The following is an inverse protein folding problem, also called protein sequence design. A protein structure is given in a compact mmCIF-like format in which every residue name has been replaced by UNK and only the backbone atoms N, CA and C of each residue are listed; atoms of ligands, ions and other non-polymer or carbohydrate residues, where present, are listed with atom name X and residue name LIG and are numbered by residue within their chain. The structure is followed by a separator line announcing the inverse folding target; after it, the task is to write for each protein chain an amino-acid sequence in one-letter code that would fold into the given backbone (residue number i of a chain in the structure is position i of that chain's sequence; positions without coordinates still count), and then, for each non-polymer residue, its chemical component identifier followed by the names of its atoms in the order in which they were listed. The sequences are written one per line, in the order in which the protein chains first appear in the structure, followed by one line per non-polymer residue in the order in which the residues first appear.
data_IF_937067014972
#
_entry.id   IF_937067014972
#
_cell.length_a   1.000
_cell.length_b   1.000
_cell.length_c   1.000
_cell.angle_alpha   90.00
_cell.angle_beta   90.00
_cell.angle_gamma   90.00
#
_symmetry.space_group_name_H-M   'P 1'
#
loop_
_entity.id
_entity.type
_entity.pdbx_description
1 polymer ?
#
# COMPACT_ATOMS: atom_id res chain seq x y z
N UNK A 1 -12.87 -11.08 -15.31
CA UNK A 1 -14.17 -10.02 -15.28
C UNK A 1 -13.64 -9.26 -13.77
N UNK A 2 -13.37 -9.11 -12.69
CA UNK A 2 -12.85 -8.18 -11.91
C UNK A 2 -12.34 -6.91 -12.27
N UNK A 3 -10.90 -7.49 -12.42
CA UNK A 3 -9.77 -6.51 -12.79
C UNK A 3 -10.31 -4.86 -13.55
N UNK A 4 -11.81 -5.58 -14.48
CA UNK A 4 -11.74 -4.58 -15.65
C UNK A 4 -12.29 -3.21 -15.42
N UNK A 5 -13.65 -4.15 -14.53
CA UNK A 5 -14.29 -3.20 -13.58
C UNK A 5 -14.15 -1.91 -12.46
N UNK A 6 -12.61 -2.78 -12.02
CA UNK A 6 -11.99 -1.82 -10.74
C UNK A 6 -11.41 -0.67 -12.04
N UNK A 7 -10.89 -0.92 -12.99
CA UNK A 7 -10.24 0.52 -14.12
C UNK A 7 -11.34 0.96 -14.43
N UNK A 8 -12.41 1.01 -14.91
CA UNK A 8 -13.31 1.38 -15.15
C UNK A 8 -13.73 2.64 -14.43
N UNK A 9 -13.96 2.03 -12.98
CA UNK A 9 -14.49 2.84 -11.40
C UNK A 9 -13.52 4.22 -11.45
N UNK A 10 -12.35 3.72 -11.77
CA UNK A 10 -11.10 4.78 -11.72
C UNK A 10 -10.97 5.77 -12.85
N UNK A 11 -11.41 5.34 -13.91
CA UNK A 11 -11.30 6.52 -15.12
C UNK A 11 -12.30 7.58 -14.79
N UNK A 12 -13.64 7.17 -14.44
CA UNK A 12 -14.65 7.76 -14.22
C UNK A 12 -14.49 9.22 -13.17
N UNK A 13 -13.00 8.40 -11.80
CA UNK A 13 -13.22 9.45 -10.75
C UNK A 13 -11.63 10.52 -11.45
N UNK A 14 -11.36 10.09 -12.34
CA UNK A 14 -10.14 10.89 -12.98
C UNK A 14 -9.79 12.11 -14.30
N UNK A 15 -11.14 11.89 -14.58
CA UNK A 15 -11.86 12.87 -15.47
C UNK A 15 -11.73 14.07 -14.94
N UNK A 16 -10.95 14.95 -14.93
CA UNK A 16 -11.49 16.23 -14.43
C UNK A 16 -12.37 17.04 -15.43
N UNK A 17 -13.65 16.80 -15.05
CA UNK A 17 -14.47 17.95 -15.11
C UNK A 17 -14.28 19.22 -15.13
N UNK A 18 -13.46 19.73 -15.55
CA UNK A 18 -13.59 21.19 -15.87
C UNK A 18 -14.99 22.08 -16.52
N UNK A 19 -15.60 22.18 -15.46
CA UNK A 19 -16.79 22.84 -15.36
C UNK A 19 -17.41 23.04 -17.11
N UNK A 20 -18.06 21.87 -17.54
CA UNK A 20 -19.28 22.16 -17.75
C UNK A 20 -20.19 21.53 -17.27
N UNK A 21 -21.40 22.45 -17.01
CA UNK A 21 -22.65 22.14 -16.24
C UNK A 21 -23.12 21.60 -17.26
N UNK A 22 -22.91 20.32 -17.57
CA UNK A 22 -24.08 19.60 -18.43
C UNK A 22 -24.30 17.53 -18.45
N UNK A 23 -25.07 17.64 -17.30
CA UNK A 23 -25.69 16.19 -16.95
C UNK A 23 -25.45 15.22 -18.29
N UNK A 24 -24.39 14.73 -17.68
CA UNK A 24 -23.85 13.32 -18.77
C UNK A 24 -24.86 12.70 -18.56
N UNK A 25 -25.55 12.29 -19.55
CA UNK A 25 -26.48 11.39 -19.97
C UNK A 25 -26.07 10.10 -19.76
N UNK A 26 -27.01 9.75 -18.79
CA UNK A 26 -26.59 7.83 -18.99
C UNK A 26 -26.30 7.11 -19.82
N UNK A 27 -26.64 7.09 -21.19
CA UNK A 27 -26.27 6.59 -22.27
C UNK A 27 -25.08 6.70 -22.84
N UNK A 28 -24.42 8.11 -22.07
CA UNK A 28 -22.40 8.64 -22.69
C UNK A 28 -22.09 7.34 -21.85
N UNK A 29 -22.42 6.83 -20.73
CA UNK A 29 -21.43 6.02 -19.69
C UNK A 29 -22.07 4.50 -20.23
N UNK A 30 -23.61 4.42 -20.18
CA UNK A 30 -23.16 3.14 -20.92
C UNK A 30 -22.52 3.10 -22.41
N UNK A 31 -22.60 3.63 -23.36
CA UNK A 31 -21.75 3.54 -24.34
C UNK A 31 -19.94 3.25 -24.58
N UNK A 32 -19.57 3.79 -23.68
CA UNK A 32 -18.26 4.47 -23.27
C UNK A 32 -18.19 2.70 -22.34
N UNK A 33 -18.93 2.30 -21.80
CA UNK A 33 -18.64 0.80 -20.63
C UNK A 33 -18.87 0.11 -22.18
N UNK A 34 -19.74 -0.27 -23.11
CA UNK A 34 -19.25 -1.13 -24.02
C UNK A 34 -18.51 -1.08 -25.19
N UNK A 35 -17.61 0.11 -25.10
CA UNK A 35 -16.42 0.30 -25.42
C UNK A 35 -15.20 -0.26 -25.05
N UNK A 36 -15.60 0.25 -23.23
CA UNK A 36 -13.70 -0.47 -22.61
C UNK A 36 -14.09 -1.86 -22.50
N UNK A 37 -15.59 -2.50 -22.91
CA UNK A 37 -15.82 -4.23 -22.52
C UNK A 37 -15.53 -5.09 -23.55
N UNK A 38 -15.43 -4.11 -25.01
CA UNK A 38 -16.15 -5.22 -26.13
C UNK A 38 -14.71 -5.77 -26.52
N UNK A 39 -14.87 -7.19 -26.61
CA UNK A 39 -13.82 -8.47 -26.67
C UNK A 39 -13.78 -8.30 -27.86
N UNK A 40 -14.17 -7.71 -29.19
CA UNK A 40 -13.48 -8.13 -30.58
C UNK A 40 -12.46 -7.10 -30.94
N UNK A 41 -11.33 -5.91 -29.64
CA UNK A 41 -10.54 -5.76 -29.91
C UNK A 41 -9.19 -6.54 -29.02
N UNK A 42 -10.01 -7.33 -28.28
CA UNK A 42 -9.11 -8.47 -27.35
C UNK A 42 -8.45 -9.66 -27.98
N UNK A 43 -8.75 -9.84 -30.03
CA UNK A 43 -7.99 -10.71 -30.26
C UNK A 43 -7.11 -10.41 -31.60
N UNK A 44 -6.97 -8.92 -31.57
CA UNK A 44 -6.14 -8.66 -32.55
C UNK A 44 -4.72 -7.50 -31.66
N UNK A 45 -4.17 -7.99 -30.84
CA UNK A 45 -2.44 -7.57 -31.09
C UNK A 45 -2.05 -8.21 -29.68
N UNK A 46 -1.66 -9.62 -29.28
CA UNK A 46 -1.11 -9.60 -28.67
C UNK A 46 0.59 -9.29 -28.74
N UNK A 47 0.72 -7.80 -28.51
CA UNK A 47 2.37 -7.44 -28.48
C UNK A 47 2.32 -6.36 -26.94
N UNK A 48 2.82 -6.97 -26.44
CA UNK A 48 3.76 -7.03 -24.68
C UNK A 48 3.34 -5.88 -24.50
N UNK A 49 2.51 -5.59 -23.39
CA UNK A 49 2.27 -4.53 -22.00
C UNK A 49 3.50 -4.15 -21.96
N UNK A 50 3.24 -2.48 -22.60
CA UNK A 50 4.59 -1.32 -22.86
C UNK A 50 5.11 -1.24 -20.91
N UNK A 51 5.71 -1.90 -20.67
CA UNK A 51 6.16 -2.06 -19.37
C UNK A 51 7.75 -0.55 -19.53
N UNK A 52 7.86 0.11 -18.93
CA UNK A 52 9.18 0.94 -19.22
C UNK A 52 9.94 0.91 -17.39
N UNK A 53 10.85 1.43 -17.70
CA UNK A 53 12.14 1.66 -16.02
C UNK A 53 11.72 3.14 -15.87
N UNK A 54 11.20 3.51 -14.11
CA UNK A 54 11.47 4.70 -14.17
C UNK A 54 12.50 4.81 -12.41
N UNK A 55 13.81 5.59 -12.51
CA UNK A 55 14.26 5.41 -11.49
C UNK A 55 14.39 6.43 -10.55
N UNK A 56 14.58 6.35 -9.33
CA UNK A 56 14.17 7.37 -8.40
C UNK A 56 15.55 7.47 -7.76
N UNK A 57 16.04 9.09 -7.21
CA UNK A 57 16.99 9.09 -6.69
C UNK A 57 16.65 8.75 -5.10
N UNK A 58 17.31 8.14 -4.20
CA UNK A 58 17.17 8.17 -2.80
C UNK A 58 17.99 9.44 -2.09
N UNK A 59 17.77 10.56 -1.64
CA UNK A 59 18.69 11.33 -1.13
C UNK A 59 19.50 10.58 0.33
N UNK A 60 20.72 10.75 0.50
CA UNK A 60 21.31 10.47 1.89
C UNK A 60 22.58 11.47 1.88
N UNK A 61 23.09 11.28 3.20
CA UNK A 61 24.52 12.84 3.89
C UNK A 61 25.45 12.78 2.95
N UNK A 62 25.71 11.54 2.28
CA UNK A 62 26.99 11.45 1.57
C UNK A 62 27.07 10.75 0.48
N UNK A 63 25.89 9.91 0.15
CA UNK A 63 25.84 9.95 -1.33
C UNK A 63 24.84 9.40 -1.49
N UNK A 64 24.36 9.02 -3.05
CA UNK A 64 22.94 8.79 -4.11
C UNK A 64 22.71 7.21 -4.01
N UNK A 65 21.50 6.36 -3.58
CA UNK A 65 21.21 5.03 -4.52
C UNK A 65 20.26 5.61 -4.93
N UNK A 66 20.17 4.80 -6.08
CA UNK A 66 19.08 4.62 -7.36
C UNK A 66 18.65 3.50 -7.50
N UNK A 67 16.95 4.06 -6.76
CA UNK A 67 16.29 2.58 -6.95
C UNK A 67 15.92 2.73 -8.04
N UNK A 68 15.25 1.41 -9.03
CA UNK A 68 14.90 1.70 -10.42
C UNK A 68 13.33 0.44 -10.35
N UNK A 69 12.44 1.11 -10.90
CA UNK A 69 11.21 -0.05 -10.89
C UNK A 69 10.37 0.14 -12.07
N UNK A 70 10.59 -1.14 -13.16
CA UNK A 70 9.63 -1.40 -13.95
C UNK A 70 8.05 -1.42 -13.97
N UNK A 71 7.46 -0.86 -14.70
CA UNK A 71 5.77 -0.01 -14.20
C UNK A 71 5.27 -0.57 -15.39
N UNK A 72 3.96 -0.31 -15.73
CA UNK A 72 2.62 -0.68 -16.73
C UNK A 72 3.14 0.77 -17.47
N UNK A 73 2.94 1.04 -18.80
CA UNK A 73 2.85 2.42 -19.29
C UNK A 73 1.22 2.42 -19.56
N UNK A 74 0.34 1.60 -19.28
CA UNK A 74 -1.00 2.04 -19.11
C UNK A 74 -1.82 1.10 -18.39
N UNK A 75 -2.88 1.86 -17.82
CA UNK A 75 -3.73 1.73 -16.73
C UNK A 75 -4.63 0.25 -16.60
N UNK A 76 -4.01 -0.83 -17.02
CA UNK A 76 -4.65 -2.08 -17.19
C UNK A 76 -4.68 -2.69 -16.04
N UNK A 77 -3.40 -2.52 -15.12
CA UNK A 77 -3.20 -3.47 -13.97
C UNK A 77 -2.60 -2.30 -12.76
N UNK A 78 -3.74 -2.03 -11.77
CA UNK A 78 -3.60 -1.08 -10.46
C UNK A 78 -2.27 -1.33 -9.90
N UNK A 79 -2.04 -2.94 -9.74
CA UNK A 79 -0.64 -3.17 -9.07
C UNK A 79 0.63 -3.17 -9.50
N UNK A 80 0.65 -2.87 -11.32
CA UNK A 80 1.98 -2.31 -12.24
C UNK A 80 2.26 -1.36 -12.43
N UNK A 81 1.27 -0.05 -11.72
CA UNK A 81 1.92 1.60 -11.36
C UNK A 81 2.21 1.99 -9.78
N UNK A 82 3.21 2.75 -10.13
CA UNK A 82 3.73 3.44 -9.18
C UNK A 82 2.50 4.44 -8.44
N UNK A 83 2.06 4.12 -6.73
CA UNK A 83 0.82 5.11 -6.91
C UNK A 83 1.54 6.16 -5.93
N UNK A 84 0.92 7.21 -5.87
CA UNK A 84 1.35 8.28 -5.00
C UNK A 84 1.67 8.16 -3.35
N UNK A 85 0.53 7.40 -2.79
CA UNK A 85 0.91 6.74 -1.42
C UNK A 85 2.26 5.66 -1.04
N UNK A 86 2.57 5.22 -2.05
CA UNK A 86 3.76 4.92 -2.26
C UNK A 86 5.25 5.70 -2.44
N UNK A 87 5.11 6.82 -3.01
CA UNK A 87 5.89 7.87 -2.65
C UNK A 87 6.11 8.19 -0.97
N UNK A 88 4.68 8.76 -0.71
CA UNK A 88 4.72 9.40 0.22
C UNK A 88 4.95 8.53 1.61
N UNK A 89 4.52 7.17 1.61
CA UNK A 89 5.37 6.10 2.55
C UNK A 89 6.74 5.89 2.40
N UNK A 90 7.12 5.57 1.04
CA UNK A 90 8.71 5.88 0.97
C UNK A 90 9.21 6.91 1.96
N UNK A 91 9.08 8.40 1.84
CA UNK A 91 9.32 9.51 2.18
C UNK A 91 9.03 9.39 3.64
N UNK A 92 8.27 8.63 4.50
CA UNK A 92 8.10 8.64 5.73
C UNK A 92 8.76 7.82 6.06
N UNK A 93 9.40 6.37 5.15
CA UNK A 93 10.17 5.37 5.74
C UNK A 93 11.61 6.28 5.76
N UNK A 94 12.35 7.36 4.83
CA UNK A 94 13.00 7.91 4.73
C UNK A 94 13.38 8.78 6.11
N UNK A 95 12.03 9.60 6.36
CA UNK A 95 12.61 10.58 7.80
C UNK A 95 12.23 9.83 8.70
N UNK A 96 11.95 8.59 8.67
CA UNK A 96 11.84 7.34 10.17
C UNK A 96 12.85 6.50 10.26
N UNK A 97 14.06 6.20 9.53
CA UNK A 97 14.95 5.17 8.95
C UNK A 97 15.10 4.62 10.35
N UNK A 98 14.59 5.31 11.82
CA UNK A 98 15.17 5.14 12.78
C UNK A 98 14.25 3.83 13.35
N UNK A 99 12.92 3.79 13.14
CA UNK A 99 11.99 3.40 13.49
C UNK A 99 11.96 1.51 13.43
N UNK A 100 12.74 1.70 11.95
CA UNK A 100 12.78 0.32 11.36
C UNK A 100 13.85 -0.53 11.60
N UNK A 101 14.88 -0.01 11.96
CA UNK A 101 16.54 -0.36 12.74
C UNK A 101 16.49 -1.53 13.42
N UNK A 102 16.87 -2.70 12.75
CA UNK A 102 16.53 -4.09 13.06
C UNK A 102 15.10 -4.61 13.44
N UNK A 103 14.45 -4.44 12.55
CA UNK A 103 13.10 -4.93 12.50
C UNK A 103 12.62 -5.65 11.74
N UNK A 104 11.56 -6.54 12.15
CA UNK A 104 11.57 -7.10 10.69
C UNK A 104 9.83 -6.71 10.09
N UNK A 105 9.86 -5.87 8.79
CA UNK A 105 9.17 -5.52 8.12
C UNK A 105 8.11 -6.25 7.17
N UNK A 106 6.97 -5.58 6.60
CA UNK A 106 5.98 -6.57 5.92
C UNK A 106 5.54 -5.34 5.35
N UNK A 107 5.46 -5.77 4.23
CA UNK A 107 4.70 -4.83 3.24
C UNK A 107 3.20 -5.19 2.45
N UNK A 108 2.30 -5.02 2.68
CA UNK A 108 1.08 -4.93 2.03
C UNK A 108 0.83 -4.68 0.81
N UNK A 109 0.29 -5.33 -0.27
CA UNK A 109 0.07 -4.93 -1.73
C UNK A 109 0.86 -3.97 -1.90
N UNK A 110 2.19 -4.09 -1.74
CA UNK A 110 3.57 -3.66 -2.66
C UNK A 110 3.36 -3.42 -3.87
N UNK A 111 2.37 -4.10 -4.60
CA UNK A 111 2.66 -3.69 -6.04
C UNK A 111 3.83 -3.81 -6.73
N UNK A 112 4.75 -2.42 -7.59
CA UNK A 112 5.72 -2.91 -8.01
C UNK A 112 6.89 -2.61 -6.86
N UNK A 113 6.77 -2.54 -5.77
CA UNK A 113 7.61 -3.00 -4.18
C UNK A 113 8.53 -1.54 -4.27
N UNK A 114 7.86 -0.34 -4.14
CA UNK A 114 8.94 0.99 -4.56
C UNK A 114 9.18 1.31 -2.85
N UNK A 115 8.18 1.24 -1.68
CA UNK A 115 8.50 1.48 -0.45
C UNK A 115 9.67 0.48 0.16
N UNK A 116 9.37 -0.73 -0.16
CA UNK A 116 10.33 -1.99 1.02
C UNK A 116 12.09 -1.72 -0.09
N UNK A 117 11.65 -1.47 -1.44
CA UNK A 117 13.48 -1.15 -1.89
C UNK A 117 13.88 0.29 -1.62
N UNK A 118 13.14 1.44 -1.37
CA UNK A 118 13.29 2.34 -0.38
C UNK A 118 13.98 2.26 0.36
N UNK A 119 13.25 1.42 1.52
CA UNK A 119 13.84 1.50 3.15
C UNK A 119 14.92 0.36 2.95
N UNK A 120 14.87 -0.83 2.82
CA UNK A 120 15.84 -1.66 2.58
C UNK A 120 17.47 -1.14 1.94
N UNK A 121 17.05 0.06 1.26
CA UNK A 121 18.58 0.65 0.36
C UNK A 121 19.02 2.26 1.51
N UNK A 122 18.14 2.10 2.77
CA UNK A 122 18.53 3.06 3.49
C UNK A 122 19.15 2.96 4.86
N UNK A 123 18.04 1.40 5.22
CA UNK A 123 18.03 1.60 6.76
C UNK A 123 18.38 -0.49 6.66
N UNK A 124 19.32 -0.97 7.91
CA UNK A 124 19.88 -2.03 8.10
C UNK A 124 18.41 -2.43 8.99
N UNK A 125 17.04 -3.01 8.23
CA UNK A 125 16.27 -3.89 9.05
C UNK A 125 17.06 -5.27 9.34
N UNK A 126 15.88 -5.60 10.08
CA UNK A 126 16.22 -7.54 10.41
C UNK A 126 15.97 -8.21 8.93
N UNK A 127 14.48 -7.48 8.23
CA UNK A 127 14.27 -8.62 7.02
C UNK A 127 13.18 -7.71 6.67
N UNK A 128 12.86 -7.68 5.40
CA UNK A 128 11.86 -6.92 4.63
C UNK A 128 11.15 -7.93 3.83
N UNK A 129 9.47 -7.86 3.63
CA UNK A 129 9.18 -8.80 3.02
C UNK A 129 7.86 -8.20 2.36
N UNK A 130 7.74 -8.16 0.91
CA UNK A 130 7.21 -7.34 0.06
C UNK A 130 5.72 -8.58 -0.01
N UNK A 131 4.82 -7.81 -0.29
CA UNK A 131 3.32 -9.09 -0.44
C UNK A 131 2.74 -8.66 -1.54
N UNK A 132 2.14 -9.27 -2.64
CA UNK A 132 0.88 -9.04 -2.99
C UNK A 132 0.23 -10.05 -3.92
N UNK A 133 -1.01 -10.40 -4.76
CA UNK A 133 -1.66 -11.70 -4.81
C UNK A 133 -1.19 -11.83 -6.32
N UNK A 134 -1.57 -11.12 -7.23
CA UNK A 134 -1.56 -11.17 -8.73
C UNK A 134 -0.23 -11.56 -9.81
N UNK A 135 -0.35 -12.19 -10.38
CA UNK A 135 0.50 -13.32 -10.49
C UNK A 135 1.75 -12.73 -11.21
N UNK A 136 0.61 -11.58 -12.18
CA UNK A 136 2.07 -10.43 -13.21
C UNK A 136 2.17 -9.64 -12.60
N UNK A 137 1.36 -9.11 -10.85
CA UNK A 137 2.43 -7.98 -10.17
C UNK A 137 3.41 -8.46 -9.56
N UNK A 138 3.28 -9.93 -9.03
CA UNK A 138 4.13 -10.78 -8.25
C UNK A 138 5.42 -10.96 -9.23
N UNK A 139 5.08 -11.24 -10.46
CA UNK A 139 6.24 -11.68 -11.58
C UNK A 139 7.21 -9.94 -11.72
N UNK A 140 6.44 -8.88 -11.24
CA UNK A 140 7.01 -7.99 -11.78
C UNK A 140 7.32 -7.29 -10.43
N UNK A 141 7.29 -7.58 -9.41
CA UNK A 141 7.74 -7.23 -8.14
C UNK A 141 9.02 -8.22 -7.88
N UNK A 142 9.06 -9.65 -7.86
CA UNK A 142 10.43 -9.82 -8.25
C UNK A 142 11.46 -9.45 -8.80
N UNK A 143 11.09 -9.65 -10.08
CA UNK A 143 12.20 -8.16 -11.40
C UNK A 143 12.30 -7.28 -10.57
N UNK A 144 11.77 -6.24 -10.23
CA UNK A 144 12.09 -4.87 -9.59
C UNK A 144 12.85 -5.46 -8.08
N UNK A 145 12.65 -6.29 -7.45
CA UNK A 145 13.29 -6.61 -6.19
C UNK A 145 14.94 -7.05 -6.57
N UNK A 146 15.22 -8.03 -7.61
CA UNK A 146 16.26 -8.24 -8.33
C UNK A 146 17.19 -7.60 -9.20
N UNK A 147 16.35 -6.61 -9.58
CA UNK A 147 17.60 -5.77 -10.32
C UNK A 147 17.79 -4.03 -9.68
N UNK A 148 17.53 -4.25 -8.05
CA UNK A 148 18.18 -3.96 -7.10
C UNK A 148 18.76 -4.15 -5.53
N UNK A 149 19.09 -5.43 -6.21
CA UNK A 149 19.32 -6.31 -5.04
C UNK A 149 20.90 -5.84 -4.43
N UNK A 150 21.65 -5.72 -5.37
CA UNK A 150 22.88 -5.17 -4.97
C UNK A 150 22.77 -4.09 -4.48
N UNK A 151 22.29 -3.32 -4.25
CA UNK A 151 21.76 -2.05 -3.17
C UNK A 151 21.35 -2.18 -1.87
N UNK A 152 20.60 -3.01 -1.37
CA UNK A 152 19.95 -3.44 -0.11
C UNK A 152 20.64 -3.57 1.15
N UNK A 153 21.03 -3.29 2.07
CA UNK A 153 21.46 -3.05 3.46
C UNK A 153 20.97 -4.64 4.10
N UNK A 154 20.01 -5.11 4.17
CA UNK A 154 19.29 -5.91 4.51
C UNK A 154 18.64 -6.60 3.85
N UNK A 155 17.95 -8.01 4.13
CA UNK A 155 17.49 -9.51 3.43
C UNK A 155 16.10 -8.35 2.77
N UNK A 156 15.77 -9.30 1.28
CA UNK A 156 14.07 -8.07 1.06
C UNK A 156 13.55 -9.45 0.24
N UNK A 157 12.31 -10.45 0.92
CA UNK A 157 11.88 -11.25 0.14
C UNK A 157 10.54 -10.93 -0.48
N UNK A 158 10.13 -11.74 -1.90
CA UNK A 158 8.87 -11.33 -2.05
C UNK A 158 8.26 -12.33 -1.34
N UNK A 159 6.70 -12.36 -1.19
CA UNK A 159 6.09 -13.34 -0.69
C UNK A 159 4.47 -13.15 -1.29
N UNK A 160 3.94 -14.24 -1.70
CA UNK A 160 2.51 -13.73 -2.23
C UNK A 160 1.62 -13.97 -1.19
N UNK A 161 0.40 -13.09 -0.81
CA UNK A 161 -0.10 -13.09 0.41
C UNK A 161 -1.55 -12.52 -0.19
N UNK A 162 -2.22 -13.23 -0.46
CA UNK A 162 -3.77 -12.99 -0.95
C UNK A 162 -4.60 -12.60 0.31
N UNK A 163 -5.51 -11.46 0.87
CA UNK A 163 -5.94 -11.04 1.64
C UNK A 163 -7.67 -11.66 1.67
N UNK A 164 -7.77 -12.64 1.00
CA UNK A 164 -9.49 -13.75 1.14
C UNK A 164 -8.37 -14.59 1.59
N UNK A 165 -7.35 -15.28 1.77
CA UNK A 165 -7.08 -16.81 1.73
C UNK A 165 -5.84 -16.69 2.90
N UNK A 166 -5.19 -15.77 2.85
CA UNK A 166 -4.09 -15.88 3.68
C UNK A 166 -4.52 -15.57 5.24
N UNK A 167 -3.88 -16.78 6.40
CA UNK A 167 -3.87 -17.21 7.68
C UNK A 167 -2.54 -17.07 8.44
N UNK A 168 -2.03 -16.49 9.46
CA UNK A 168 -0.88 -16.92 10.20
C UNK A 168 -0.86 -18.13 10.63
N UNK A 169 0.66 -18.38 9.77
CA UNK A 169 1.03 -19.92 10.31
C UNK A 169 2.15 -20.30 11.05
N UNK A 170 1.83 -21.30 11.85
CA UNK A 170 2.96 -21.29 12.54
C UNK A 170 4.68 -21.66 12.14
N UNK A 171 4.66 -22.20 10.61
CA UNK A 171 5.64 -21.84 10.18
C UNK A 171 6.73 -20.41 9.66
N UNK A 172 5.67 -19.37 10.01
CA UNK A 172 6.26 -18.33 10.01
C UNK A 172 6.86 -17.77 11.40
N UNK A 173 8.62 -18.67 11.66
CA UNK A 173 9.36 -18.49 12.57
C UNK A 173 9.60 -17.20 12.30
N UNK A 174 9.56 -15.74 12.17
CA UNK A 174 10.06 -15.18 12.30
C UNK A 174 8.45 -13.86 12.17
N UNK A 175 7.79 -12.97 13.24
CA UNK A 175 6.52 -12.34 13.25
C UNK A 175 7.12 -11.20 12.47
N UNK A 176 6.45 -10.32 11.74
CA UNK A 176 6.93 -9.09 11.45
C UNK A 176 6.69 -8.08 13.00
N UNK A 177 7.62 -7.42 12.80
CA UNK A 177 7.28 -6.27 14.00
C UNK A 177 6.06 -4.51 13.42
N UNK A 178 6.64 -4.59 12.13
CA UNK A 178 5.90 -3.24 11.23
C UNK A 178 5.14 -3.68 9.82
N UNK A 179 4.37 -3.20 9.66
CA UNK A 179 3.40 -3.26 8.83
C UNK A 179 3.17 -2.49 8.06
N UNK A 180 3.53 -2.15 6.81
CA UNK A 180 3.63 -0.94 5.89
C UNK A 180 1.96 -1.31 4.44
N UNK A 181 1.24 -0.88 4.21
CA UNK A 181 0.55 -0.50 3.23
C UNK A 181 0.56 0.95 2.28
N UNK A 182 0.57 1.28 1.27
CA UNK A 182 0.64 1.76 0.75
C UNK A 182 -0.53 2.01 -0.47
N UNK A 183 -1.41 2.45 -0.62
CA UNK A 183 -3.00 3.12 -1.22
C UNK A 183 -3.73 1.63 -0.96
N UNK A 184 -3.68 0.69 -0.07
CA UNK A 184 -5.15 -0.18 -0.01
C UNK A 184 -5.88 0.01 0.39
N UNK A 185 -6.04 1.11 0.65
CA UNK A 185 -7.83 1.80 1.31
C UNK A 185 -8.64 2.19 0.20
N UNK A 186 -8.87 1.20 -1.06
CA UNK A 186 -9.62 1.39 -2.11
C UNK A 186 -11.38 1.00 -2.58
N UNK A 187 -10.92 -0.02 -2.25
CA UNK A 187 -12.28 -1.14 -2.64
C UNK A 187 -12.89 -1.65 -1.12
N UNK A 188 -14.29 -1.07 -0.86
CA UNK A 188 -14.69 -1.72 -0.11
C UNK A 188 -15.37 -2.89 0.08
N UNK A 189 -15.27 -3.83 -1.05
CA UNK A 189 -15.45 -4.84 -1.29
C UNK A 189 -14.23 -6.06 0.04
N UNK A 190 -13.11 -4.94 -0.24
CA UNK A 190 -11.57 -5.95 -0.13
C UNK A 190 -11.23 -5.56 1.67
N UNK A 191 -12.16 -5.01 2.01
CA UNK A 191 -12.23 -4.09 3.62
C UNK A 191 -11.74 -5.23 4.52
N UNK A 192 -13.10 -6.21 4.93
CA UNK A 192 -13.00 -7.09 6.04
C UNK A 192 -11.99 -8.15 5.59
N UNK A 193 -11.25 -8.29 4.15
CA UNK A 193 -10.44 -9.29 4.49
C UNK A 193 -8.78 -8.58 4.73
N UNK A 194 -8.93 -7.40 4.32
CA UNK A 194 -7.77 -6.76 4.98
C UNK A 194 -7.79 -6.29 5.86
N UNK A 195 -8.83 -6.09 6.91
CA UNK A 195 -9.13 -6.12 8.01
C UNK A 195 -8.44 -7.08 9.11
N UNK A 196 -9.10 -8.39 8.90
CA UNK A 196 -8.30 -9.95 9.06
C UNK A 196 -7.07 -9.71 8.93
N UNK A 197 -6.15 -9.47 8.03
CA UNK A 197 -4.99 -9.39 7.96
C UNK A 197 -4.34 -8.72 9.13
N UNK A 198 -4.32 -7.54 9.04
CA UNK A 198 -4.15 -6.58 9.79
C UNK A 198 -4.25 -6.94 11.46
N UNK A 199 -5.61 -7.27 11.61
CA UNK A 199 -5.81 -7.84 13.19
C UNK A 199 -5.17 -9.15 13.70
N UNK A 200 -5.09 -10.31 12.46
CA UNK A 200 -3.99 -11.18 12.79
C UNK A 200 -2.39 -10.70 13.15
N UNK A 201 -1.77 -9.67 12.12
CA UNK A 201 -0.66 -9.09 12.35
C UNK A 201 -0.32 -8.79 13.63
N UNK A 202 -1.47 -7.46 14.16
CA UNK A 202 -1.21 -7.34 15.34
C UNK A 202 -1.34 -8.10 16.39
N UNK A 203 -2.07 -9.29 16.07
CA UNK A 203 -2.56 -10.23 17.08
C UNK A 203 -3.32 -10.27 19.03
N UNK A 204 -2.72 -10.74 19.48
CA UNK A 204 -3.26 -11.20 21.20
C UNK A 204 -1.81 -10.20 21.77
N UNK A 205 -2.99 -9.77 22.57
CA UNK A 205 -2.08 -9.32 24.19
C UNK A 205 -1.21 -10.25 25.22
N UNK A 206 -0.81 -11.32 24.08
CA UNK A 206 0.29 -12.16 25.34
C UNK A 206 1.30 -12.38 25.19
N UNK A 207 1.90 -11.46 26.40
CA UNK A 207 3.38 -12.30 26.20
C UNK A 207 4.40 -11.45 25.61
N UNK A 208 4.49 -10.67 24.36
CA UNK A 208 5.45 -10.07 23.35
C UNK A 208 5.67 -8.44 23.83
N UNK A 209 6.91 -8.77 24.29
CA UNK A 209 7.34 -7.20 24.84
C UNK A 209 7.20 -5.88 24.00
N UNK A 210 7.29 -6.06 22.74
CA UNK A 210 6.92 -5.17 21.86
C UNK A 210 6.17 -5.05 21.15
N UNK A 211 5.03 -3.89 21.18
CA UNK A 211 3.96 -3.54 20.53
C UNK A 211 4.72 -3.51 18.74
N UNK A 212 3.42 -4.37 18.39
CA UNK A 212 3.05 -3.98 16.98
C UNK A 212 2.59 -2.84 15.85
N UNK A 213 2.79 -2.40 15.02
CA UNK A 213 2.51 -0.81 14.84
C UNK A 213 1.69 -1.27 13.08
N UNK A 214 0.80 -0.93 12.54
CA UNK A 214 0.86 -0.99 10.97
C UNK A 214 1.22 0.66 10.24
N UNK A 215 1.48 0.69 9.65
CA UNK A 215 1.60 2.47 9.36
C UNK A 215 0.88 2.16 7.32
N UNK A 216 -0.09 2.75 7.54
CA UNK A 216 -0.99 2.84 6.14
C UNK A 216 -0.95 4.42 5.87
N UNK A 217 -0.61 4.13 4.47
CA UNK A 217 -0.88 5.78 3.81
C UNK A 217 -1.85 5.01 2.55
N UNK A 218 -2.94 6.42 2.45
CA UNK A 218 -4.14 6.31 1.75
C UNK A 218 -4.30 7.66 0.93
N UNK A 219 -4.79 7.56 -0.05
CA UNK A 219 -5.41 8.77 -0.74
C UNK A 219 -6.91 8.80 -0.72
N UNK A 220 -7.45 10.06 -0.25
CA UNK A 220 -8.98 9.80 0.30
C UNK A 220 -9.44 10.73 -1.03
N UNK A 221 -10.00 9.66 -2.31
CA UNK A 221 -9.92 10.07 -3.39
C UNK A 221 -12.08 10.09 -2.96
N UNK A 222 -12.60 9.06 -1.87
CA UNK A 222 -13.86 9.09 -1.53
C UNK A 222 -14.19 9.17 0.15
N UNK A 223 -14.48 9.95 0.90
CA UNK A 223 -14.62 10.00 2.25
C UNK A 223 -16.17 9.10 3.11
N UNK A 224 -16.76 8.45 1.82
CA UNK A 224 -17.58 7.21 2.47
C UNK A 224 -16.98 5.95 1.93
N UNK A 225 -15.78 5.88 1.40
CA UNK A 225 -14.64 4.72 1.25
C UNK A 225 -13.99 4.51 2.43
N UNK A 226 -13.43 6.12 2.53
CA UNK A 226 -12.48 5.73 3.99
C UNK A 226 -13.17 5.56 5.41
N UNK A 227 -14.44 6.22 5.26
CA UNK A 227 -15.13 5.69 6.94
C UNK A 227 -15.67 4.23 6.54
N UNK A 228 -15.71 4.20 5.63
CA UNK A 228 -16.40 2.65 5.58
C UNK A 228 -15.06 1.90 6.07
N UNK A 229 -13.60 1.57 5.98
CA UNK A 229 -12.53 1.24 6.04
C UNK A 229 -12.08 1.67 7.78
N UNK A 230 -12.51 3.07 8.06
CA UNK A 230 -12.67 3.59 9.74
C UNK A 230 -13.65 2.56 10.45
N UNK A 231 -14.74 1.91 9.79
CA UNK A 231 -15.83 1.06 10.81
C UNK A 231 -15.36 -0.20 10.75
N UNK A 232 -14.66 -0.52 9.08
CA UNK A 232 -14.12 -1.71 10.10
C UNK A 232 -13.02 -2.60 11.05
N UNK A 233 -12.29 -1.11 11.18
CA UNK A 233 -11.29 -1.16 12.23
C UNK A 233 -11.89 -1.01 13.02
N UNK A 234 -12.54 -0.33 13.72
CA UNK A 234 -13.56 -0.06 15.03
C UNK A 234 -14.19 -1.10 15.34
N UNK A 235 -14.88 -2.28 14.25
CA UNK A 235 -15.33 -3.36 14.41
C UNK A 235 -14.65 -4.52 14.60
N UNK A 236 -13.39 -4.39 14.46
CA UNK A 236 -11.86 -5.23 14.98
C UNK A 236 -11.59 -4.86 15.89
N UNK A 237 -11.88 -3.59 16.61
CA UNK A 237 -11.13 -3.11 17.63
C UNK A 237 -9.11 -2.75 17.36
N UNK A 238 -9.52 -2.39 16.24
CA UNK A 238 -7.84 -1.82 15.96
C UNK A 238 -8.27 -0.33 15.33
N UNK A 239 -7.21 0.02 16.67
CA UNK A 239 -7.08 1.66 16.91
C UNK A 239 -6.21 2.50 15.50
N UNK A 240 -7.07 3.70 15.18
CA UNK A 240 -6.32 4.50 14.34
C UNK A 240 -6.19 5.40 14.86
N UNK A 241 -4.83 5.97 14.53
CA UNK A 241 -4.13 7.19 14.76
C UNK A 241 -3.64 7.86 13.58
N UNK A 242 -4.38 9.29 13.44
CA UNK A 242 -3.79 10.13 12.51
C UNK A 242 -2.58 10.45 12.39
N UNK A 243 -1.30 10.19 11.83
CA UNK A 243 -0.12 11.03 11.95
C UNK A 243 0.44 11.47 10.69
N UNK A 244 -0.90 12.19 9.86
CA UNK A 244 -0.43 12.87 8.97
C UNK A 244 0.57 14.02 9.02
N UNK A 245 -0.24 15.19 9.91
CA UNK A 245 0.83 16.16 10.29
C UNK A 245 2.40 16.29 10.71
N UNK A 246 2.40 15.13 12.11
CA UNK A 246 3.57 15.05 12.48
C UNK A 246 4.71 14.45 11.59
N UNK A 247 4.01 13.52 10.94
CA UNK A 247 4.94 12.77 9.73
C UNK A 247 5.36 13.43 8.56
N UNK A 248 4.73 14.86 8.26
CA UNK A 248 4.93 15.78 7.35
C UNK A 248 6.05 16.61 7.63
N UNK A 249 5.98 17.19 9.19
CA UNK A 249 6.25 18.10 9.71
C UNK A 249 8.31 17.50 9.46
N UNK A 250 7.98 16.15 10.15
CA UNK A 250 9.77 15.14 10.49
C UNK A 250 9.79 14.92 8.52
N UNK A 251 9.63 14.84 7.50
CA UNK A 251 9.79 14.58 6.32
C UNK A 251 10.14 15.54 5.53
N UNK A 252 9.80 17.17 5.48
CA UNK A 252 10.39 18.42 5.59
C UNK A 252 9.90 18.32 3.74
N UNK A 253 10.71 18.89 2.99
CA UNK A 253 10.78 19.18 1.90
C UNK A 253 10.13 17.68 1.38
N UNK A 254 9.57 18.14 0.23
CA UNK A 254 9.22 16.76 -0.63
C UNK A 254 10.39 15.92 -1.51
N UNK A 255 10.66 14.71 -1.31
CA UNK A 255 11.40 14.72 -2.47
C UNK A 255 10.94 13.73 -3.65
N UNK A 256 9.95 13.46 -3.54
CA UNK A 256 9.41 12.75 -5.11
C UNK A 256 7.62 13.84 -5.69
N UNK A 257 7.82 13.73 -6.50
CA UNK A 257 6.58 14.78 -7.01
C UNK A 257 5.22 14.12 -6.96
N UNK A 258 4.84 14.10 -5.94
CA UNK A 258 3.29 13.73 -6.29
C UNK A 258 1.93 15.31 -5.81
N UNK A 259 0.98 15.69 -7.13
CA UNK A 259 0.09 16.77 -6.86
C UNK A 259 -0.62 16.40 -5.75
N UNK A 260 -0.92 15.32 -5.03
CA UNK A 260 -2.32 15.56 -3.98
C UNK A 260 -2.19 15.49 -2.81
N UNK A 261 -0.85 15.88 -2.37
CA UNK A 261 -0.27 15.77 -0.71
C UNK A 261 -1.51 15.80 0.19
N UNK A 262 -2.49 16.97 -0.18
CA UNK A 262 -3.85 17.40 0.69
C UNK A 262 -4.66 16.40 1.13
N UNK A 263 -4.68 15.20 -0.02
CA UNK A 263 -5.88 14.46 0.21
C UNK A 263 -4.89 13.11 0.96
N UNK A 264 -3.93 13.03 1.15
CA UNK A 264 -3.17 11.87 1.49
C UNK A 264 -3.15 11.81 3.28
N UNK A 265 -3.53 10.42 3.85
CA UNK A 265 -2.89 10.15 5.19
C UNK A 265 -2.36 9.29 5.34
N UNK A 266 -1.79 9.66 6.47
CA UNK A 266 -0.52 8.94 7.11
C UNK A 266 -1.70 8.53 8.54
N UNK A 267 -1.68 6.97 8.52
CA UNK A 267 -2.20 6.75 10.04
C UNK A 267 -1.28 5.35 10.77
N UNK A 268 -1.04 5.24 11.91
CA UNK A 268 -0.87 4.30 12.84
C UNK A 268 -2.09 3.42 13.38
N UNK A 269 -1.66 2.30 12.79
CA UNK A 269 -3.15 1.14 13.53
C UNK A 269 -2.11 0.26 14.33
N UNK A 270 -3.11 0.30 15.77
CA UNK A 270 -2.35 -0.52 16.81
C UNK A 270 -3.93 -1.06 17.58
N UNK A 271 -3.34 -2.28 18.22
CA UNK A 271 -4.33 -2.89 19.18
C UNK A 271 -4.84 -1.61 20.15
N UNK A 272 -6.32 -1.70 20.33
CA UNK A 272 -7.06 -0.81 21.07
C UNK A 272 -6.66 -1.83 22.38
N UNK A 273 -6.37 -0.95 23.40
CA UNK A 273 -6.20 -1.26 25.21
C UNK A 273 -7.19 -1.21 25.94
N UNK A 274 -7.71 -2.55 26.18
CA UNK A 274 -8.87 -2.61 26.98
C UNK A 274 -9.03 -1.97 28.32
N UNK A 275 -9.18 -0.91 28.68
CA UNK A 275 -9.89 -0.48 30.13
C UNK A 275 -10.33 -1.80 31.25
N UNK A 276 -10.35 -2.61 30.92
CA UNK A 276 -10.45 -3.75 32.06
C UNK A 276 -9.38 -4.55 33.11
N UNK A 277 -8.88 -3.13 33.36
CA UNK A 277 -8.37 -3.42 34.69
C UNK A 277 -8.76 -1.95 35.78
N UNK A 278 -10.06 -2.07 35.88
CA UNK A 278 -10.79 -1.82 37.55
C UNK A 278 -10.73 -2.88 38.57
N UNK A 279 -10.03 -3.24 39.24
CA UNK A 279 -9.87 -4.07 40.35
C UNK A 279 -11.65 -4.22 40.89
N UNK A 280 -12.06 -4.94 40.93
CA UNK A 280 -13.03 -5.18 41.53
C UNK A 280 -13.08 -4.13 42.65
N UNK A 281 -13.92 -3.34 43.79
CA UNK A 281 -13.80 -3.51 45.17
C UNK A 281 -13.74 -4.65 45.84
N UNK A 282 -12.85 -5.04 47.11
CA UNK A 282 -13.08 -6.38 48.28
C UNK A 282 -13.88 -5.60 48.85
N UNK A 283 -15.45 -6.21 49.03
CA UNK A 283 -16.11 -6.21 49.90
C UNK A 283 -15.66 -7.27 50.83
#
# INVERSE_FOLDING_TARGET
MCCVAIAAYFLLSSIEIESVQADADDGLVEALMEFVLNPKMAEESVNSEATHHVSFTIPSANSSTVVTCRVASVFNEVGLKLWEAGWMLAEYAIAHESDFRGRNVLELGAGVGFTGMVLSCICPASRIVLTDYAPNVMQNLRYNVEINASKFLCPVDVQTLDWDTWQPTDQDKVRPDILLAGDCVYDVAAFPSLTRVVQAFLGNNGGSSSQRVAIFAATIRNQKTFQAFLDQLAAHRIEYVDITEPAFEKMGEQIYSYSNRDQMRLCRLSRSVSDDATPAPTE
#
